data_IF_666225489896
#
_entry.id   IF_666225489896
#
_cell.length_a   1.000
_cell.length_b   1.000
_cell.length_c   1.000
_cell.angle_alpha   90.00
_cell.angle_beta   90.00
_cell.angle_gamma   90.00
#
_symmetry.space_group_name_H-M   'P 1'
#
loop_
_entity.id
_entity.type
_entity.pdbx_description
1 polymer ?
#
# COMPACT_ATOMS: atom_id res chain seq x y z
N UNK A 1 -4.25 22.03 25.03
CA UNK A 1 -5.69 21.05 23.76
C UNK A 1 -4.93 20.63 22.71
N UNK A 2 -5.26 19.02 22.36
CA UNK A 2 -4.16 18.60 20.90
C UNK A 2 -5.45 18.27 20.11
N UNK A 3 -5.57 19.12 18.35
CA UNK A 3 -6.11 18.50 17.82
C UNK A 3 -6.04 16.89 17.36
N UNK A 4 -7.22 15.92 17.42
CA UNK A 4 -7.10 14.86 16.57
C UNK A 4 -7.82 14.57 15.53
N UNK A 5 -8.75 15.96 15.13
CA UNK A 5 -8.94 15.99 14.26
C UNK A 5 -8.50 15.88 12.71
N UNK A 6 -8.74 16.07 11.35
CA UNK A 6 -8.20 16.77 10.26
C UNK A 6 -8.60 17.99 10.13
N UNK A 7 -8.07 19.25 9.37
CA UNK A 7 -8.33 20.82 9.62
C UNK A 7 -8.57 20.97 8.02
N UNK A 8 -9.29 22.22 8.12
CA UNK A 8 -9.49 22.62 6.62
C UNK A 8 -8.01 23.56 6.21
N UNK A 9 -6.92 23.04 5.45
CA UNK A 9 -5.68 23.66 5.11
C UNK A 9 -5.88 24.09 4.28
N UNK A 10 -7.44 24.18 3.50
CA UNK A 10 -7.47 25.34 1.99
C UNK A 10 -7.83 26.41 2.97
N UNK A 11 -8.67 26.86 3.75
CA UNK A 11 -8.67 27.84 4.67
C UNK A 11 -7.22 28.40 5.24
N UNK A 12 -7.10 27.73 5.59
CA UNK A 12 -5.53 28.03 6.74
C UNK A 12 -4.24 28.68 5.68
N UNK A 13 -4.22 28.54 4.53
CA UNK A 13 -3.47 29.30 3.67
C UNK A 13 -3.59 30.42 3.46
N UNK A 14 -5.12 31.22 3.30
CA UNK A 14 -5.39 32.26 3.17
C UNK A 14 -5.04 33.14 4.47
N UNK A 15 -4.44 32.54 5.71
CA UNK A 15 -3.83 33.59 6.92
C UNK A 15 -2.90 33.92 6.59
N UNK A 16 -3.10 35.52 6.44
CA UNK A 16 -1.93 36.10 5.88
C UNK A 16 -0.72 36.38 6.71
N UNK A 17 -1.02 36.14 7.97
CA UNK A 17 -0.01 36.67 9.32
C UNK A 17 0.61 35.26 9.48
N UNK A 18 -0.38 34.11 9.50
CA UNK A 18 0.35 32.61 9.60
C UNK A 18 0.70 32.70 11.13
N UNK A 19 -0.30 33.60 12.00
CA UNK A 19 -0.53 33.68 13.23
C UNK A 19 -1.48 32.24 13.76
N UNK A 20 -2.25 31.68 13.17
CA UNK A 20 -3.06 30.92 13.78
C UNK A 20 -2.33 29.35 13.38
N UNK A 21 -1.81 29.31 11.94
CA UNK A 21 -0.99 28.32 11.40
C UNK A 21 0.28 28.05 12.57
N UNK A 22 1.06 29.01 13.30
CA UNK A 22 1.71 29.30 14.49
C UNK A 22 1.49 28.49 15.69
N UNK A 23 0.09 29.40 16.10
CA UNK A 23 -0.49 28.59 16.94
C UNK A 23 -0.60 27.35 17.34
N UNK A 24 -1.21 26.92 15.92
CA UNK A 24 -1.37 25.24 15.70
C UNK A 24 -0.26 24.57 15.80
N UNK A 25 0.79 24.81 15.72
CA UNK A 25 2.38 24.10 15.57
C UNK A 25 2.59 24.46 16.89
N UNK A 26 2.67 25.33 17.42
CA UNK A 26 3.43 25.75 18.71
C UNK A 26 2.54 24.55 19.69
N UNK A 27 1.24 24.56 19.99
CA UNK A 27 0.31 24.35 20.76
C UNK A 27 -0.66 22.85 20.80
N UNK A 28 -1.06 23.02 19.18
CA UNK A 28 -2.27 22.15 19.65
C UNK A 28 -1.40 20.96 18.42
N UNK A 29 -0.44 20.87 17.88
CA UNK A 29 0.05 19.40 17.32
C UNK A 29 0.79 18.96 18.21
N UNK A 30 0.70 17.59 18.34
CA UNK A 30 1.42 16.77 19.15
C UNK A 30 2.16 15.60 18.69
N UNK A 31 2.84 16.44 17.41
CA UNK A 31 4.08 15.34 16.71
C UNK A 31 3.11 14.80 15.25
N UNK A 32 1.70 14.77 15.42
CA UNK A 32 0.96 14.25 13.58
C UNK A 32 -0.30 15.08 13.45
N UNK A 33 -0.13 15.86 12.43
CA UNK A 33 -1.16 16.76 12.16
C UNK A 33 -1.84 15.52 11.01
N UNK A 34 -2.89 15.32 11.26
CA UNK A 34 -4.18 14.67 10.21
C UNK A 34 -4.65 15.53 8.76
N UNK A 35 -4.41 15.67 7.88
CA UNK A 35 -5.14 16.21 6.90
C UNK A 35 -5.50 15.44 5.75
N UNK A 36 -6.99 15.46 4.66
CA UNK A 36 -7.71 15.41 4.08
C UNK A 36 -7.55 16.13 2.81
N UNK A 37 -6.75 15.48 2.01
CA UNK A 37 -6.10 15.72 0.47
C UNK A 37 -7.42 14.95 -0.04
N UNK A 38 -7.35 13.62 0.17
CA UNK A 38 -8.08 12.54 -0.64
C UNK A 38 -7.13 12.02 -1.53
N UNK A 39 -7.19 12.98 -3.07
CA UNK A 39 -6.56 12.67 -3.78
C UNK A 39 -5.47 13.68 -4.22
N UNK A 40 -4.35 13.75 -5.10
CA UNK A 40 -3.67 14.34 -6.04
C UNK A 40 -3.91 14.68 -7.61
N UNK A 41 -4.54 14.37 -8.02
CA UNK A 41 -5.33 14.27 -9.44
C UNK A 41 -6.29 15.70 -9.06
N UNK A 42 -6.38 16.78 -10.39
CA UNK A 42 -7.22 17.86 -10.39
C UNK A 42 -8.70 17.16 -11.14
N UNK A 43 -8.45 16.63 -11.67
CA UNK A 43 -9.60 15.52 -11.96
C UNK A 43 -10.42 15.09 -11.01
N UNK A 44 -10.27 14.29 -10.00
CA UNK A 44 -10.79 13.75 -9.16
C UNK A 44 -10.89 14.86 -7.98
N UNK A 45 -10.00 15.41 -7.56
CA UNK A 45 -10.65 16.67 -6.84
C UNK A 45 -11.60 17.57 -6.75
N UNK A 46 -11.84 18.30 -7.94
CA UNK A 46 -12.91 18.64 -8.31
C UNK A 46 -14.45 18.12 -8.52
N UNK A 47 -14.35 16.38 -8.46
CA UNK A 47 -15.19 15.80 -8.50
C UNK A 47 -15.81 15.58 -7.11
N UNK A 48 -14.45 15.98 -6.10
CA UNK A 48 -14.66 15.78 -4.66
C UNK A 48 -15.25 17.15 -3.76
N UNK A 49 -14.96 17.83 -4.88
CA UNK A 49 -15.73 19.26 -4.56
C UNK A 49 -14.42 20.00 -3.43
N UNK A 50 -12.78 19.10 -3.59
CA UNK A 50 -12.01 19.58 -2.90
C UNK A 50 -10.54 20.79 -3.36
N UNK A 51 -9.99 21.40 -2.98
CA UNK A 51 -9.49 22.49 -3.85
C UNK A 51 -8.23 21.64 -4.59
N UNK A 52 -8.01 22.36 -5.19
CA UNK A 52 -6.22 21.52 -6.32
C UNK A 52 -5.07 21.67 -5.67
N UNK A 53 -4.81 20.15 -6.02
CA UNK A 53 -2.96 20.24 -5.32
C UNK A 53 -2.01 20.64 -5.25
N UNK A 54 -2.15 22.11 -5.74
CA UNK A 54 -1.54 23.23 -5.47
C UNK A 54 -1.33 23.75 -4.37
N UNK A 55 -3.21 23.91 -4.00
CA UNK A 55 -3.94 24.86 -2.79
C UNK A 55 -2.92 23.37 -2.01
N UNK A 56 -2.83 22.21 -1.93
CA UNK A 56 -2.11 21.12 -0.60
C UNK A 56 -0.60 21.31 -0.79
N UNK A 57 0.31 21.51 -1.78
CA UNK A 57 1.29 21.59 -1.97
C UNK A 57 2.02 23.01 -1.49
N UNK A 58 0.96 24.11 -1.03
CA UNK A 58 1.37 25.11 -0.71
C UNK A 58 0.97 25.43 1.13
N UNK A 59 0.28 24.34 1.64
CA UNK A 59 0.23 24.27 2.71
C UNK A 59 0.77 23.13 3.20
N UNK A 60 1.56 22.44 2.23
CA UNK A 60 2.33 21.55 3.03
C UNK A 60 3.94 22.00 3.05
N UNK A 61 4.13 22.91 2.32
CA UNK A 61 5.15 23.67 2.17
C UNK A 61 5.28 24.48 4.05
N UNK A 62 3.92 25.88 4.01
CA UNK A 62 3.95 26.53 4.92
C UNK A 62 3.93 25.58 6.42
N UNK A 63 3.36 24.34 6.23
CA UNK A 63 3.83 23.62 7.56
C UNK A 63 5.03 23.21 8.18
N UNK A 64 5.53 22.52 6.88
CA UNK A 64 7.02 22.14 7.20
C UNK A 64 7.84 23.73 7.89
N UNK A 65 7.71 24.63 6.52
CA UNK A 65 8.70 25.78 6.88
C UNK A 65 8.50 26.87 8.59
N UNK A 66 7.08 26.69 8.87
CA UNK A 66 6.67 26.57 10.11
C UNK A 66 7.33 25.82 11.52
N UNK A 67 7.42 24.75 11.05
CA UNK A 67 7.89 23.45 12.27
C UNK A 67 9.10 24.12 12.18
N UNK A 68 10.14 24.12 10.88
CA UNK A 68 11.53 24.95 11.47
C UNK A 68 12.09 25.79 11.92
N UNK A 69 10.99 26.94 11.94
CA UNK A 69 10.99 28.46 12.37
C UNK A 69 10.85 28.40 13.77
N UNK A 70 10.18 27.45 14.35
CA UNK A 70 9.67 27.22 15.92
C UNK A 70 10.41 25.95 16.60
N UNK A 71 11.42 24.99 15.48
CA UNK A 71 12.00 24.19 16.18
C UNK A 71 11.49 22.86 16.37
N UNK A 72 10.93 22.68 15.60
CA UNK A 72 9.73 21.58 16.36
C UNK A 72 9.79 20.25 15.24
N UNK A 73 9.75 19.15 15.18
CA UNK A 73 9.37 17.88 14.34
C UNK A 73 7.93 17.41 14.50
N UNK A 74 7.24 17.57 13.77
CA UNK A 74 6.03 17.29 13.23
C UNK A 74 6.05 16.94 11.84
N UNK A 75 4.56 16.07 11.69
CA UNK A 75 4.52 14.99 10.47
C UNK A 75 3.20 15.64 10.01
N UNK A 76 3.01 15.43 8.79
CA UNK A 76 1.24 15.50 8.04
C UNK A 76 1.18 14.10 8.15
N UNK A 77 -0.02 13.28 8.14
CA UNK A 77 -0.77 12.51 7.69
C UNK A 77 -1.95 12.40 7.16
N UNK A 78 -1.39 12.41 5.68
CA UNK A 78 -2.69 12.60 4.46
C UNK A 78 -3.38 11.54 4.75
N UNK A 79 -4.65 11.56 4.87
CA UNK A 79 -5.66 10.62 4.44
C UNK A 79 -6.13 10.40 2.85
N UNK A 80 -6.44 9.17 2.59
CA UNK A 80 -6.25 9.39 0.88
C UNK A 80 -7.14 8.09 0.69
N UNK A 81 -7.65 8.34 -0.53
CA UNK A 81 -9.43 7.93 -1.14
C UNK A 81 -8.83 6.93 -2.46
N UNK A 82 -9.25 5.89 -2.41
CA UNK A 82 -9.25 5.14 -3.92
C UNK A 82 -10.57 4.80 -4.05
N UNK A 83 -10.64 4.57 -5.73
CA UNK A 83 -11.77 4.74 -6.36
C UNK A 83 -13.11 5.71 -6.29
N UNK A 84 -12.94 6.83 -6.32
CA UNK A 84 -13.75 7.34 -6.21
C UNK A 84 -14.35 8.14 -7.59
N UNK A 85 -15.43 8.26 -8.00
CA UNK A 85 -15.82 8.67 -8.66
C UNK A 85 -15.67 9.58 -9.56
N UNK A 86 -14.95 9.15 -10.94
CA UNK A 86 -13.75 10.00 -11.53
C UNK A 86 -12.26 9.52 -11.78
N UNK A 87 -12.15 8.49 -10.54
CA UNK A 87 -10.55 8.11 -10.38
C UNK A 87 -10.46 6.70 -11.47
N UNK A 88 -10.09 6.64 -12.14
CA UNK A 88 -9.01 5.93 -13.56
C UNK A 88 -8.01 5.25 -12.65
N UNK A 89 -7.84 4.12 -13.84
CA UNK A 89 -6.58 3.84 -13.62
C UNK A 89 -4.90 4.64 -13.51
N UNK A 90 -5.89 5.36 -14.37
CA UNK A 90 -5.14 6.63 -14.50
C UNK A 90 -4.24 7.60 -13.70
N UNK A 91 -5.70 8.23 -13.30
CA UNK A 91 -5.16 9.07 -11.68
C UNK A 91 -4.89 8.25 -10.45
N UNK A 92 -4.69 7.06 -10.26
CA UNK A 92 -4.47 6.22 -9.19
C UNK A 92 -3.06 5.84 -9.20
N UNK A 93 -2.51 5.83 -10.31
CA UNK A 93 -1.07 5.33 -10.82
C UNK A 93 -0.55 7.05 -10.57
N UNK A 94 -1.26 8.36 -10.79
CA UNK A 94 -0.71 9.70 -10.65
C UNK A 94 -0.14 9.32 -9.40
N UNK A 95 -1.24 9.10 -8.34
CA UNK A 95 -1.16 8.64 -6.74
C UNK A 95 -0.11 8.54 -6.71
N UNK A 96 0.33 6.98 -7.01
CA UNK A 96 1.36 6.22 -6.41
C UNK A 96 2.71 6.99 -6.87
N UNK A 97 2.68 7.41 -8.32
CA UNK A 97 3.65 8.19 -8.74
C UNK A 97 3.98 9.46 -7.58
N UNK A 98 3.13 9.72 -6.94
CA UNK A 98 3.20 11.62 -5.67
C UNK A 98 3.55 10.89 -4.58
N UNK A 99 3.05 9.49 -4.34
CA UNK A 99 3.65 8.86 -2.80
C UNK A 99 5.24 8.19 -2.82
N UNK A 100 5.28 7.88 -3.77
CA UNK A 100 6.20 7.77 -4.08
C UNK A 100 7.76 8.74 -4.35
N UNK A 101 7.19 9.57 -4.43
CA UNK A 101 8.36 10.82 -5.15
C UNK A 101 8.42 11.35 -3.45
N UNK A 102 7.47 11.90 -2.99
CA UNK A 102 7.41 12.08 -1.14
C UNK A 102 7.98 10.71 -0.23
N UNK A 103 8.51 9.60 -0.85
CA UNK A 103 8.98 9.00 -0.11
C UNK A 103 7.66 8.29 0.76
N UNK A 104 6.42 8.61 0.81
CA UNK A 104 5.75 8.13 1.86
C UNK A 104 5.01 6.49 1.40
N UNK A 105 4.27 6.00 2.20
CA UNK A 105 3.66 4.90 2.00
C UNK A 105 2.15 4.72 3.34
N UNK A 106 1.09 5.48 3.10
CA UNK A 106 0.03 5.32 3.99
C UNK A 106 -0.22 3.69 4.40
N UNK A 107 -0.55 3.97 5.83
CA UNK A 107 -0.44 2.96 6.89
C UNK A 107 -1.90 2.32 6.35
N UNK A 108 -3.08 3.44 6.19
CA UNK A 108 -3.98 3.08 6.09
C UNK A 108 -4.39 3.61 4.42
N UNK A 109 -5.79 2.98 3.97
CA UNK A 109 -6.32 3.89 2.33
C UNK A 109 -7.82 3.40 2.62
N UNK A 110 -8.24 4.09 2.52
CA UNK A 110 -10.14 4.37 2.58
C UNK A 110 -10.49 4.05 0.99
N UNK A 111 -11.11 3.08 0.25
CA UNK A 111 -11.75 3.21 -0.69
C UNK A 111 -12.81 3.69 -0.27
N UNK A 112 -13.59 4.71 -1.73
CA UNK A 112 -14.69 5.06 -1.67
C UNK A 112 -16.00 4.45 -1.72
N UNK A 113 -16.67 4.80 -0.82
CA UNK A 113 -17.99 4.04 -0.11
C UNK A 113 -19.52 4.91 -0.25
N UNK A 114 -20.41 4.70 -1.42
CA UNK A 114 -21.05 5.92 -1.23
C UNK A 114 -22.41 6.14 0.10
N UNK A 115 -22.18 7.11 0.54
CA UNK A 115 -22.63 7.99 1.79
C UNK A 115 -23.77 8.50 0.95
N UNK A 116 -25.19 8.25 1.90
CA UNK A 116 -26.59 8.98 1.70
C UNK A 116 -26.48 10.53 1.66
N UNK A 117 -26.94 11.41 0.54
CA UNK A 117 -27.24 12.63 0.83
C UNK A 117 -25.58 13.53 0.00
N UNK A 118 -25.06 12.66 -0.52
CA UNK A 118 -23.40 13.22 -0.99
C UNK A 118 -23.79 13.09 -2.70
N UNK A 119 -23.15 14.42 -3.20
CA UNK A 119 -22.88 14.11 -4.88
C UNK A 119 -22.12 13.35 -5.30
N UNK A 120 -20.83 12.71 -4.41
CA UNK A 120 -20.34 11.93 -4.90
C UNK A 120 -21.35 10.27 -5.12
N UNK A 121 -22.16 10.24 -4.29
CA UNK A 121 -22.61 8.90 -4.05
C UNK A 121 -23.62 9.34 -5.40
N UNK A 122 -24.37 10.51 -5.84
CA UNK A 122 -25.30 10.85 -6.89
C UNK A 122 -24.20 10.17 -8.30
N UNK A 123 -23.54 10.39 -8.25
CA UNK A 123 -22.16 10.03 -9.43
C UNK A 123 -22.05 9.04 -9.43
N UNK A 124 -22.24 8.14 -8.25
CA UNK A 124 -21.81 6.79 -8.12
C UNK A 124 -22.72 5.98 -8.77
N UNK A 125 -23.83 6.11 -8.39
CA UNK A 125 -25.13 5.80 -9.17
C UNK A 125 -25.36 6.33 -9.92
N UNK A 126 -25.60 7.15 -11.02
CA UNK A 126 -25.88 7.85 -11.71
C UNK A 126 -24.60 7.74 -13.03
N UNK A 127 -23.22 7.71 -12.70
CA UNK A 127 -22.56 7.69 -14.09
C UNK A 127 -22.49 9.49 -14.37
N UNK A 128 -22.83 9.66 -13.74
CA UNK A 128 -23.39 11.27 -14.34
C UNK A 128 -22.80 12.67 -13.10
N UNK A 129 -22.26 13.61 -13.62
CA UNK A 129 -22.00 15.07 -12.79
C UNK A 129 -23.30 15.21 -12.61
N UNK A 130 -24.13 15.67 -11.19
CA UNK A 130 -24.85 16.16 -10.92
C UNK A 130 -24.92 17.55 -11.10
N UNK A 131 -24.27 18.62 -11.56
CA UNK A 131 -23.80 20.16 -11.78
C UNK A 131 -23.77 20.45 -13.21
N UNK A 132 -23.07 19.37 -13.67
CA UNK A 132 -23.09 18.94 -15.35
C UNK A 132 -23.98 18.70 -16.65
N UNK A 133 -24.50 17.73 -15.62
CA UNK A 133 -24.85 16.35 -16.53
C UNK A 133 -23.65 15.76 -17.49
N UNK A 134 -22.76 15.79 -17.34
CA UNK A 134 -21.67 15.19 -17.97
C UNK A 134 -21.40 13.92 -17.44
N UNK A 135 -20.91 12.92 -18.25
CA UNK A 135 -20.76 11.48 -17.96
C UNK A 135 -19.29 11.47 -17.30
N UNK A 136 -19.26 10.59 -15.81
CA UNK A 136 -17.88 10.52 -15.03
C UNK A 136 -17.85 9.08 -14.90
N UNK A 137 -16.84 8.64 -15.31
CA UNK A 137 -16.14 7.30 -15.22
C UNK A 137 -16.31 6.62 -13.58
N UNK A 138 -17.01 5.24 -13.28
CA UNK A 138 -17.20 5.37 -12.15
C UNK A 138 -16.76 3.93 -12.15
N UNK A 139 -15.58 3.99 -10.92
CA UNK A 139 -14.93 2.31 -10.64
C UNK A 139 -16.21 1.26 -10.34
N UNK A 140 -16.92 0.06 -10.99
CA UNK A 140 -18.05 -0.50 -10.09
C UNK A 140 -17.07 -2.08 -10.19
N UNK A 141 -16.34 -2.49 -11.26
CA UNK A 141 -15.55 -3.71 -10.97
C UNK A 141 -14.41 -3.54 -9.87
N UNK A 142 -15.25 -5.08 -8.57
CA UNK A 142 -14.23 -5.13 -7.49
C UNK A 142 -12.57 -5.15 -7.69
N UNK A 143 -12.49 -5.92 -8.58
CA UNK A 143 -11.01 -6.21 -9.15
C UNK A 143 -10.20 -5.16 -9.41
N UNK A 144 -10.99 -3.89 -10.31
CA UNK A 144 -10.67 -2.89 -10.49
C UNK A 144 -9.95 -1.89 -9.37
N UNK A 145 -11.50 -1.58 -8.31
CA UNK A 145 -11.11 -1.07 -6.81
C UNK A 145 -10.21 -1.63 -6.09
N UNK A 146 -9.37 -3.15 -6.00
CA UNK A 146 -8.82 -3.56 -5.64
C UNK A 146 -7.45 -3.15 -6.22
N UNK A 147 -7.55 -2.86 -7.46
CA UNK A 147 -5.97 -2.68 -8.07
C UNK A 147 -5.71 -1.17 -7.90
N UNK A 148 -6.83 -0.15 -7.74
CA UNK A 148 -6.61 1.19 -7.49
C UNK A 148 -5.64 1.50 -6.00
N UNK A 149 -6.75 0.64 -5.43
CA UNK A 149 -6.65 0.43 -3.58
C UNK A 149 -4.77 0.14 -3.28
N UNK A 150 -4.53 -1.12 -4.64
CA UNK A 150 -2.85 -1.50 -4.07
C UNK A 150 -2.16 0.02 -5.17
N UNK A 151 -2.57 -0.09 -5.78
CA UNK A 151 -1.20 1.36 -6.40
C UNK A 151 -0.93 2.40 -4.76
N UNK A 152 -2.06 2.47 -4.22
CA UNK A 152 -1.72 3.68 -2.98
C UNK A 152 -0.77 3.06 -1.93
N UNK A 153 -0.84 1.62 -2.08
CA UNK A 153 0.16 0.80 -0.63
C UNK A 153 0.97 -0.08 -1.96
N UNK A 154 1.87 0.38 -3.04
CA UNK A 154 2.41 -0.04 -3.74
C UNK A 154 3.58 -1.06 -3.20
N UNK A 155 4.25 -0.54 -2.37
CA UNK A 155 5.29 -1.12 -1.13
C UNK A 155 5.41 -2.76 -0.72
N UNK A 156 4.07 -2.60 -0.59
CA UNK A 156 3.59 -3.74 -0.04
C UNK A 156 3.05 -5.09 -0.76
N UNK A 157 4.18 -5.82 -0.53
CA UNK A 157 4.25 -7.06 -1.13
C UNK A 157 3.44 -8.08 -1.31
N UNK A 158 2.43 -8.10 -0.88
CA UNK A 158 0.54 -8.83 -0.83
C UNK A 158 0.15 -8.06 -2.20
N UNK A 159 0.77 -6.76 -2.16
CA UNK A 159 -0.18 -5.86 -3.04
C UNK A 159 0.52 -5.82 -4.71
N UNK A 160 1.58 -7.05 -4.98
CA UNK A 160 2.72 -6.68 -6.47
C UNK A 160 1.96 -6.99 -7.40
N UNK A 161 0.91 -8.19 -7.52
CA UNK A 161 0.20 -9.29 -8.39
C UNK A 161 -0.69 -8.10 -9.23
N UNK A 162 -1.76 -7.02 -7.88
CA UNK A 162 -2.75 -6.56 -8.49
C UNK A 162 -1.76 -4.41 -9.39
N UNK A 163 -0.99 -4.22 -8.29
CA UNK A 163 -0.24 -3.34 -8.92
C UNK A 163 0.57 -3.51 -10.40
N UNK A 164 1.42 -4.83 -10.87
CA UNK A 164 1.71 -5.19 -11.78
C UNK A 164 0.38 -5.17 -12.89
N UNK A 165 -0.35 -5.90 -12.71
CA UNK A 165 -1.40 -5.74 -13.47
C UNK A 165 -2.10 -4.45 -13.83
N UNK A 166 -2.28 -3.38 -12.57
CA UNK A 166 -2.80 -2.60 -13.28
C UNK A 166 -2.06 -1.59 -13.93
N UNK A 167 -0.42 -1.82 -13.57
CA UNK A 167 0.47 -0.58 -14.64
C UNK A 167 0.28 -1.24 -15.99
N UNK A 168 0.06 -2.75 -16.24
CA UNK A 168 -0.11 -3.26 -17.61
C UNK A 168 -1.25 -2.81 -18.49
N UNK A 169 -2.02 -2.81 -17.84
CA UNK A 169 -3.34 -2.61 -18.41
C UNK A 169 -3.56 -0.89 -18.90
N UNK A 170 -3.29 0.09 -17.39
CA UNK A 170 -2.66 1.20 -18.20
C UNK A 170 -1.56 1.73 -19.32
N UNK A 171 -1.13 0.40 -19.84
CA UNK A 171 0.00 1.32 -20.18
C UNK A 171 1.38 1.44 -20.06
N UNK A 172 1.55 1.26 -18.41
CA UNK A 172 2.95 2.33 -17.70
C UNK A 172 3.75 1.13 -17.43
N UNK A 173 4.21 0.71 -18.15
CA UNK A 173 5.23 -0.84 -17.71
C UNK A 173 6.68 -0.08 -17.35
N UNK A 174 6.97 1.63 -17.76
CA UNK A 174 7.98 2.57 -17.51
C UNK A 174 8.14 2.76 -15.83
N UNK A 175 6.99 2.14 -15.79
CA UNK A 175 6.71 2.26 -14.06
C UNK A 175 7.56 0.90 -13.22
N UNK A 176 7.56 0.03 -14.47
CA UNK A 176 8.57 -1.44 -13.39
C UNK A 176 9.64 -1.81 -13.89
N UNK A 177 10.61 -1.58 -13.05
CA UNK A 177 12.07 -1.69 -12.88
C UNK A 177 12.50 -1.20 -12.15
N UNK A 178 14.32 -0.88 -12.19
CA UNK A 178 15.02 -0.99 -10.88
C UNK A 178 15.29 0.51 -10.44
N UNK A 179 14.92 1.87 -11.84
CA UNK A 179 14.98 2.91 -11.82
C UNK A 179 14.32 3.28 -10.34
N UNK A 180 14.78 4.69 -9.89
CA UNK A 180 14.17 5.61 -8.83
C UNK A 180 12.73 5.81 -9.03
N UNK A 181 12.00 5.75 -10.68
CA UNK A 181 11.14 6.53 -10.98
C UNK A 181 9.94 5.00 -10.72
N UNK A 182 10.87 4.00 -10.79
CA UNK A 182 9.53 2.78 -10.49
C UNK A 182 8.44 2.62 -9.62
N UNK A 183 7.39 2.47 -9.68
CA UNK A 183 6.95 1.79 -8.48
C UNK A 183 7.19 0.65 -7.81
N UNK A 184 7.66 -0.97 -8.55
CA UNK A 184 7.93 -2.07 -8.29
C UNK A 184 8.96 -2.49 -9.29
N UNK A 185 9.86 -3.65 -8.77
CA UNK A 185 10.48 -4.61 -9.55
C UNK A 185 9.87 -5.40 -10.37
N UNK A 186 10.90 -5.93 -11.58
CA UNK A 186 10.49 -6.86 -11.96
C UNK A 186 10.44 -8.61 -11.31
N UNK A 187 9.92 -9.07 -10.79
CA UNK A 187 9.75 -10.60 -10.05
C UNK A 187 10.64 -11.43 -11.38
N UNK A 188 11.26 -11.73 -10.61
CA UNK A 188 12.55 -13.01 -12.12
C UNK A 188 11.10 -13.67 -11.96
N UNK A 189 10.99 -13.66 -13.54
CA UNK A 189 10.63 -15.10 -14.20
C UNK A 189 11.16 -16.05 -13.26
N UNK A 190 10.93 -17.42 -12.77
CA UNK A 190 10.98 -18.44 -12.07
C UNK A 190 11.17 -19.42 -13.86
N UNK A 191 11.76 -18.91 -14.16
CA UNK A 191 11.72 -20.34 -15.66
C UNK A 191 11.03 -21.45 -15.21
N UNK A 192 10.04 -21.79 -15.67
CA UNK A 192 9.55 -23.31 -15.28
C UNK A 192 10.51 -24.09 -16.29
N UNK A 193 10.73 -23.48 -17.39
CA UNK A 193 11.31 -23.87 -18.60
C UNK A 193 12.73 -24.62 -18.14
N UNK A 194 13.77 -23.86 -16.83
CA UNK A 194 15.05 -24.05 -16.82
C UNK A 194 14.69 -25.47 -15.44
N UNK A 195 13.65 -25.55 -14.92
CA UNK A 195 13.66 -26.39 -13.56
C UNK A 195 13.27 -27.82 -14.55
N UNK A 196 12.44 -27.63 -15.93
CA UNK A 196 12.29 -28.84 -16.79
C UNK A 196 13.11 -29.08 -17.26
N UNK A 197 14.54 -28.24 -17.79
CA UNK A 197 15.40 -28.65 -18.67
C UNK A 197 16.78 -29.33 -17.29
N UNK A 198 16.70 -29.19 -16.27
CA UNK A 198 17.28 -29.94 -15.58
C UNK A 198 17.07 -30.87 -14.85
N UNK A 199 16.03 -31.44 -14.72
CA UNK A 199 15.32 -32.76 -14.37
C UNK A 199 15.20 -33.82 -15.80
N UNK A 200 15.73 -33.51 -16.74
CA UNK A 200 16.02 -34.15 -18.01
C UNK A 200 17.27 -34.43 -18.42
N UNK A 201 18.22 -33.52 -17.90
CA UNK A 201 20.05 -33.86 -17.66
C UNK A 201 19.86 -34.51 -16.66
N UNK A 202 19.36 -34.74 -15.34
CA UNK A 202 19.70 -35.31 -14.31
C UNK A 202 19.00 -37.26 -15.14
N UNK A 203 18.34 -37.17 -15.68
CA UNK A 203 17.21 -38.76 -16.19
C UNK A 203 18.29 -39.33 -17.13
N UNK A 204 19.23 -38.86 -18.28
CA UNK A 204 19.93 -38.41 -18.92
C UNK A 204 21.39 -39.56 -18.29
N UNK A 205 22.18 -38.94 -17.36
CA UNK A 205 22.81 -39.08 -16.56
C UNK A 205 22.90 -40.61 -15.66
N UNK A 206 21.76 -40.91 -15.59
CA UNK A 206 21.65 -41.92 -14.89
C UNK A 206 21.36 -43.80 -15.44
N UNK A 207 21.21 -43.65 -17.00
CA UNK A 207 21.16 -44.98 -17.84
C UNK A 207 22.52 -45.50 -18.35
N UNK A 208 23.50 -45.02 -17.92
CA UNK A 208 24.82 -45.37 -18.28
C UNK A 208 25.90 -46.02 -17.69
N UNK A 209 25.34 -46.43 -16.65
CA UNK A 209 26.09 -47.12 -15.86
C UNK A 209 25.51 -48.28 -14.87
N UNK A 210 25.10 -49.59 -15.69
CA UNK A 210 24.45 -50.67 -15.50
C UNK A 210 24.54 -51.36 -16.32
N UNK A 211 25.56 -52.10 -16.76
CA UNK A 211 25.78 -53.35 -17.15
C UNK A 211 27.21 -53.98 -16.84
N UNK A 212 27.75 -54.62 -16.09
CA UNK A 212 28.59 -55.60 -15.72
C UNK A 212 28.41 -55.96 -14.42
N UNK A 213 27.92 -57.12 -13.80
CA UNK A 213 28.56 -58.30 -13.53
C UNK A 213 27.49 -59.12 -12.25
N UNK A 214 27.52 -60.17 -12.83
CA UNK A 214 26.58 -61.52 -12.33
C UNK A 214 26.99 -61.82 -10.93
N UNK A 215 26.37 -62.47 -10.04
CA UNK A 215 26.85 -63.82 -9.28
C UNK A 215 26.36 -63.81 -7.81
N UNK A 216 25.06 -64.93 -7.87
CA UNK A 216 25.41 -65.81 -6.48
C UNK A 216 24.87 -65.41 -5.23
N UNK A 217 23.86 -65.97 -4.89
CA UNK A 217 23.27 -66.75 -4.11
C UNK A 217 22.79 -66.47 -2.76
N UNK A 218 21.81 -67.04 -2.39
CA UNK A 218 21.22 -67.74 -1.32
C UNK A 218 20.57 -66.97 0.26
N UNK A 219 19.25 -67.12 -0.14
CA UNK A 219 18.31 -67.64 1.09
C UNK A 219 18.68 -67.11 2.73
N UNK A 220 17.27 -66.70 3.25
CA UNK A 220 16.44 -67.36 3.91
C UNK A 220 15.55 -65.95 4.20
N UNK A 221 13.87 -66.20 4.75
CA UNK A 221 13.34 -66.44 5.18
C UNK A 221 13.01 -65.34 6.51
N UNK A 222 11.84 -65.12 6.77
CA UNK A 222 11.07 -64.65 8.06
C UNK A 222 10.21 -63.31 7.68
N UNK A 223 9.05 -63.92 7.69
CA UNK A 223 7.60 -62.72 7.92
C UNK A 223 7.00 -63.61 9.69
N UNK A 224 5.85 -63.10 9.83
CA UNK A 224 5.25 -61.54 9.54
C UNK A 224 4.69 -61.31 11.10
N UNK A 225 3.76 -60.43 11.40
CA UNK A 225 2.92 -60.27 12.28
C UNK A 225 2.85 -58.44 12.76
N UNK A 226 2.01 -57.52 11.94
CA UNK A 226 0.60 -57.31 12.28
C UNK A 226 0.13 -57.30 13.99
N UNK A 227 -0.45 -56.34 14.38
CA UNK A 227 -1.74 -55.81 14.86
C UNK A 227 -1.31 -54.75 15.61
N UNK A 228 -2.27 -53.53 15.11
CA UNK A 228 -3.65 -52.85 15.57
C UNK A 228 -3.66 -51.79 16.83
N UNK A 229 -3.99 -50.64 16.87
CA UNK A 229 -5.60 -50.65 17.48
C UNK A 229 -5.43 -49.61 17.96
N UNK A 230 -6.36 -47.82 17.73
CA UNK A 230 -7.39 -47.32 19.01
C UNK A 230 -6.77 -46.56 19.63
N UNK A 231 -7.10 -45.26 19.42
CA UNK A 231 -8.27 -44.40 20.00
C UNK A 231 -8.28 -43.77 21.29
N UNK A 232 -8.67 -42.73 21.18
CA UNK A 232 -9.67 -41.79 22.19
C UNK A 232 -9.18 -40.88 22.82
N UNK A 233 -9.69 -39.75 22.17
CA UNK A 233 -10.30 -38.64 23.11
C UNK A 233 -9.64 -37.91 24.54
N UNK A 234 -9.86 -36.90 24.94
CA UNK A 234 -10.71 -36.24 25.58
C UNK A 234 -10.08 -34.95 25.89
N UNK A 235 -10.99 -33.81 25.95
CA UNK A 235 -10.95 -32.67 26.58
C UNK A 235 -10.56 -32.26 28.11
N UNK A 236 -10.39 -31.22 27.65
CA UNK A 236 -11.09 -30.21 28.96
C UNK A 236 -10.01 -29.08 29.67
N UNK A 237 -10.28 -27.37 29.14
CA UNK A 237 -10.53 -26.64 30.46
C UNK A 237 -9.42 -26.20 31.42
N UNK A 238 -9.13 -25.18 31.03
CA UNK A 238 -9.15 -23.58 31.74
C UNK A 238 -7.77 -23.74 32.55
N UNK A 239 -7.23 -22.48 33.04
CA UNK A 239 -7.32 -20.99 33.57
C UNK A 239 -6.41 -20.58 33.60
N UNK A 240 -6.75 -18.95 33.48
CA UNK A 240 -6.16 -17.93 34.05
C UNK A 240 -4.47 -17.78 35.06
N UNK A 241 -3.75 -17.00 34.87
CA UNK A 241 -3.36 -16.47 35.60
C UNK A 241 -2.12 -15.21 34.78
N UNK A 242 -2.21 -13.88 34.34
CA UNK A 242 -1.49 -13.03 35.03
C UNK A 242 0.15 -12.98 35.37
N UNK A 243 0.81 -12.12 34.93
CA UNK A 243 1.27 -10.59 35.15
C UNK A 243 2.97 -10.39 34.26
N UNK A 244 2.80 -9.48 34.34
CA UNK A 244 3.52 -8.16 34.01
C UNK A 244 5.18 -8.47 33.95
N UNK A 245 5.76 -8.40 32.91
CA UNK A 245 7.02 -8.23 32.48
C UNK A 245 7.44 -6.43 31.33
N UNK A 246 7.55 -5.54 31.31
CA UNK A 246 8.04 -4.48 31.14
C UNK A 246 9.24 -4.36 29.90
N UNK A 247 9.63 -4.16 28.72
CA UNK A 247 10.37 -3.96 28.30
C UNK A 247 10.73 -3.75 26.72
N UNK A 248 10.96 -2.21 26.44
CA UNK A 248 11.54 -2.08 25.63
C UNK A 248 12.55 -2.43 24.09
N UNK A 249 11.33 -2.35 22.91
CA UNK A 249 12.85 -2.04 21.96
C UNK A 249 11.31 -2.14 20.89
N UNK A 250 11.39 -0.42 20.59
CA UNK A 250 10.70 0.27 19.19
C UNK A 250 11.23 1.27 18.40
N UNK A 251 12.41 1.56 18.76
CA UNK A 251 12.96 3.05 18.46
C UNK A 251 13.96 3.24 16.95
N UNK A 252 14.07 2.30 16.35
CA UNK A 252 15.15 2.11 15.00
C UNK A 252 14.45 2.60 13.87
N UNK A 253 13.52 2.11 13.34
CA UNK A 253 12.64 2.24 12.08
C UNK A 253 11.99 3.34 11.62
N UNK A 254 11.77 4.44 12.09
CA UNK A 254 11.22 6.00 12.07
C UNK A 254 12.42 7.00 11.10
N UNK A 255 13.15 6.81 11.50
CA UNK A 255 14.50 7.75 11.09
C UNK A 255 14.78 7.87 10.10
N UNK A 256 14.83 7.14 8.73
CA UNK A 256 14.90 6.63 7.62
C UNK A 256 13.85 7.28 6.57
N UNK A 257 12.85 7.95 6.43
CA UNK A 257 11.81 8.09 5.61
C UNK A 257 12.08 9.57 5.72
N UNK A 258 12.15 10.05 6.61
CA UNK A 258 12.08 11.89 6.65
C UNK A 258 13.32 13.14 6.20
N UNK A 259 14.58 12.12 5.84
CA UNK A 259 15.40 12.94 5.40
C UNK A 259 15.18 13.70 3.79
N UNK A 260 14.60 12.46 3.26
CA UNK A 260 13.97 13.30 1.72
C UNK A 260 12.98 14.29 1.17
N UNK A 261 12.50 15.04 2.33
CA UNK A 261 11.27 15.73 2.24
C UNK A 261 12.49 17.31 2.05
N UNK A 262 13.61 17.35 2.19
CA UNK A 262 14.41 18.41 2.39
C UNK A 262 14.88 18.92 1.00
N UNK A 263 14.06 18.53 -0.24
CA UNK A 263 14.77 18.41 -1.44
C UNK A 263 13.52 18.19 -2.73
N UNK A 264 12.21 18.90 -2.15
CA UNK A 264 11.69 19.16 -3.09
C UNK A 264 11.67 21.18 -3.38
N UNK A 265 12.64 21.55 -4.10
CA UNK A 265 12.70 22.57 -4.68
C UNK A 265 12.24 22.39 -5.92
N UNK A 266 11.08 23.31 -6.18
CA UNK A 266 10.40 23.81 -7.32
C UNK A 266 10.73 25.40 -7.36
#
# INVERSE_FOLDING_TARGET
MFIRSGIRFDYLIYDKDQTFLRELCEHHVSGQLKVAPEHISNEVLSKLGKPSVEVYNRFVKAYYDMNKKIGKEQYLVPYLMSSHPGSTLKEAIELAEYLRDLGYMPEQVQDFYPTPATISTCMYYTGLDPATLEPVYVTTNPHEKAMQRALIQYRNPKNYDLVYEALMKAGRQDLIGFDKKCLIKPRRAFNKAQAAGNAQSKASAGKERRSVKSGSSKNNSGRPVNKNATNRNATNKNTANNKNETGRNNGMHKKKAIRNLSLIHI
#
